data_IF_326793070346
#
_entry.id   IF_326793070346
#
_cell.length_a   1.000
_cell.length_b   1.000
_cell.length_c   1.000
_cell.angle_alpha   90.00
_cell.angle_beta   90.00
_cell.angle_gamma   90.00
#
_symmetry.space_group_name_H-M   'P 1'
#
loop_
_entity.id
_entity.type
_entity.pdbx_description
1 polymer ?
#
# COMPACT_ATOMS: atom_id res chain seq x y z
N UNK A 1 -9.47 -2.24 -4.88
CA UNK A 1 -10.44 -3.20 -3.79
C UNK A 1 -11.72 -3.18 -4.39
N UNK A 2 -12.51 -4.06 -3.56
CA UNK A 2 -14.32 -3.93 -4.30
C UNK A 2 -14.73 -3.87 -2.68
N UNK A 3 -15.60 -2.83 -2.36
CA UNK A 3 -16.95 -2.71 -1.12
C UNK A 3 -18.24 -2.81 -1.25
N UNK A 4 -18.94 -3.64 -0.52
CA UNK A 4 -20.52 -3.09 0.19
C UNK A 4 -20.31 -3.01 1.77
N UNK A 5 -20.14 -2.04 2.06
CA UNK A 5 -20.46 -1.81 3.35
C UNK A 5 -21.26 -0.53 3.59
N UNK A 6 -21.76 -0.21 5.01
CA UNK A 6 -22.61 0.48 5.92
C UNK A 6 -21.90 1.48 5.08
N UNK A 7 -22.85 2.89 4.85
CA UNK A 7 -21.90 4.07 4.33
C UNK A 7 -21.60 5.16 5.57
N UNK A 8 -20.60 5.17 6.17
CA UNK A 8 -19.94 5.89 7.38
C UNK A 8 -19.56 5.25 8.42
N UNK A 9 -19.77 3.77 8.52
CA UNK A 9 -19.84 3.45 9.65
C UNK A 9 -19.01 1.81 9.45
N UNK A 10 -19.01 1.39 8.53
CA UNK A 10 -18.44 0.23 8.21
C UNK A 10 -17.25 0.18 7.41
N UNK A 11 -15.89 0.42 7.55
CA UNK A 11 -14.75 0.60 6.53
C UNK A 11 -13.77 -0.51 6.33
N UNK A 12 -13.19 -0.28 5.17
CA UNK A 12 -11.73 -0.49 4.75
C UNK A 12 -10.84 0.51 5.33
N UNK A 13 -10.28 0.12 5.66
CA UNK A 13 -9.03 1.17 6.34
C UNK A 13 -7.30 0.81 5.70
N UNK A 14 -6.33 1.72 5.16
CA UNK A 14 -5.42 1.50 4.65
C UNK A 14 -4.14 2.27 5.62
N UNK A 15 -3.61 1.37 6.69
CA UNK A 15 -2.90 2.09 7.42
C UNK A 15 -1.52 1.74 7.49
N UNK A 16 -0.77 3.09 8.46
CA UNK A 16 0.73 2.02 8.38
C UNK A 16 0.62 3.27 10.25
N UNK A 17 2.13 2.29 10.62
CA UNK A 17 2.31 2.56 11.84
C UNK A 17 4.16 2.01 12.13
N UNK A 18 4.87 2.96 13.23
CA UNK A 18 5.87 2.99 13.09
C UNK A 18 6.52 2.46 14.67
N UNK A 19 5.40 1.78 15.28
CA UNK A 19 5.09 0.97 16.35
C UNK A 19 4.62 -0.02 16.62
N UNK A 20 3.87 -0.63 15.60
CA UNK A 20 3.45 -1.91 15.73
C UNK A 20 1.75 -2.16 16.44
N UNK A 21 1.53 -0.80 17.01
CA UNK A 21 0.38 -0.61 17.82
C UNK A 21 -0.70 0.67 17.35
N UNK A 22 -0.09 1.26 17.11
CA UNK A 22 -1.20 2.95 16.72
C UNK A 22 -0.64 2.82 15.22
N UNK A 23 -1.49 2.67 14.53
CA UNK A 23 -2.09 2.82 13.11
C UNK A 23 -2.84 3.96 12.61
N UNK A 24 -2.24 4.63 11.55
CA UNK A 24 -3.00 5.81 11.10
C UNK A 24 -2.80 6.24 9.29
N UNK A 25 -3.94 6.42 9.02
CA UNK A 25 -4.16 6.61 7.44
C UNK A 25 -5.35 7.00 6.70
N UNK A 26 -6.30 6.39 5.89
CA UNK A 26 -7.38 6.39 5.24
C UNK A 26 -8.09 5.05 5.13
N UNK A 27 -9.85 5.69 5.35
CA UNK A 27 -11.13 4.51 5.56
C UNK A 27 -11.50 4.77 4.14
N UNK A 28 -11.91 3.71 3.60
CA UNK A 28 -13.17 3.66 2.60
C UNK A 28 -14.39 2.86 3.27
N UNK A 29 -15.20 3.73 2.65
CA UNK A 29 -16.96 3.17 3.15
C UNK A 29 -18.17 3.15 2.25
N UNK A 30 -19.13 2.11 1.95
CA UNK A 30 -20.21 2.23 1.46
C UNK A 30 -19.75 1.12 -0.40
N UNK A 31 -20.09 1.67 -1.21
CA UNK A 31 -20.87 0.93 -2.18
C UNK A 31 -19.36 1.55 -3.29
N UNK A 32 -18.00 0.23 -3.72
CA UNK A 32 -17.60 1.22 -4.51
C UNK A 32 -17.84 0.85 -5.68
N UNK A 33 -18.89 0.16 -5.87
CA UNK A 33 -19.58 -0.15 -7.71
C UNK A 33 -18.85 -1.06 -8.23
N UNK A 34 -17.58 -1.59 -8.21
CA UNK A 34 -16.89 -2.03 -8.68
C UNK A 34 -15.56 -2.55 -7.82
N UNK A 35 -14.21 -2.79 -8.71
CA UNK A 35 -12.95 -2.63 -8.39
C UNK A 35 -12.17 -1.16 -8.56
N UNK A 36 -12.12 -0.84 -7.62
CA UNK A 36 -11.35 0.08 -7.58
C UNK A 36 -9.94 0.56 -7.49
N UNK A 37 -8.85 1.34 -7.52
CA UNK A 37 -7.54 1.36 -7.17
C UNK A 37 -7.66 2.24 -5.94
N UNK A 38 -7.16 1.93 -4.67
CA UNK A 38 -6.77 2.83 -3.51
C UNK A 38 -5.57 2.83 -3.14
N UNK A 39 -4.90 4.13 -3.11
CA UNK A 39 -3.36 4.09 -2.33
C UNK A 39 -3.03 4.36 -1.01
N UNK A 40 -2.14 4.32 -0.34
CA UNK A 40 -1.85 4.52 1.22
C UNK A 40 -0.45 5.43 0.28
N UNK A 41 -0.52 6.30 0.37
CA UNK A 41 0.67 7.31 0.53
C UNK A 41 1.49 7.44 1.73
N UNK A 42 2.75 6.74 1.48
CA UNK A 42 3.36 6.90 2.94
C UNK A 42 4.54 7.88 2.89
N UNK A 43 4.54 8.88 1.62
CA UNK A 43 5.06 10.24 2.16
C UNK A 43 4.45 10.99 2.94
N UNK A 44 3.08 11.01 3.12
CA UNK A 44 2.09 11.43 3.95
C UNK A 44 1.24 11.19 4.31
N UNK A 45 1.50 10.19 5.36
CA UNK A 45 0.38 9.52 6.28
C UNK A 45 -0.05 10.58 7.53
N UNK A 46 -1.39 10.37 7.51
CA UNK A 46 -2.32 11.43 8.53
C UNK A 46 -1.96 11.06 10.07
N UNK A 47 -1.60 12.03 10.75
CA UNK A 47 -0.86 12.03 11.89
C UNK A 47 0.57 11.64 11.68
N UNK A 48 0.85 10.39 11.17
CA UNK A 48 2.76 10.57 11.26
C UNK A 48 3.65 11.23 9.99
N UNK A 49 3.04 12.00 9.33
CA UNK A 49 3.64 12.51 7.92
C UNK A 49 4.56 11.76 7.33
N UNK A 50 5.68 11.81 7.16
CA UNK A 50 6.47 11.51 5.60
C UNK A 50 7.49 10.20 6.76
N UNK A 51 7.17 8.69 5.99
CA UNK A 51 7.64 7.46 6.55
C UNK A 51 8.94 7.12 5.88
N UNK A 52 9.33 8.07 4.85
CA UNK A 52 10.97 7.80 4.11
C UNK A 52 11.85 7.92 4.68
N UNK A 53 12.75 6.88 4.82
CA UNK A 53 13.97 6.59 5.54
C UNK A 53 13.99 5.80 6.75
N UNK A 54 12.42 5.52 7.65
CA UNK A 54 12.11 5.03 9.01
C UNK A 54 12.58 3.63 8.31
N UNK A 55 13.29 3.01 10.28
CA UNK A 55 13.78 2.01 10.04
C UNK A 55 12.64 0.33 9.68
N UNK A 56 11.69 0.79 10.34
CA UNK A 56 10.68 0.25 10.06
C UNK A 56 9.19 0.92 10.23
N UNK A 57 8.51 0.15 8.96
CA UNK A 57 7.06 0.50 9.10
C UNK A 57 6.22 -0.45 8.62
N UNK A 58 5.04 -0.66 9.52
CA UNK A 58 4.13 -1.88 9.33
C UNK A 58 3.13 -1.00 8.72
N UNK A 59 2.10 -1.72 8.14
CA UNK A 59 1.11 -1.57 6.96
C UNK A 59 0.16 -2.45 7.11
N UNK A 60 -1.10 -2.39 7.36
CA UNK A 60 -2.61 -2.77 7.77
C UNK A 60 -3.56 -2.49 6.73
N UNK A 61 -4.12 -3.51 6.71
CA UNK A 61 -5.38 -3.53 5.48
C UNK A 61 -6.38 -3.54 7.06
N UNK A 62 -7.23 -3.32 7.23
CA UNK A 62 -8.26 -3.37 8.53
C UNK A 62 -9.85 -3.38 7.60
N UNK A 63 -10.95 -4.79 8.24
CA UNK A 63 -12.45 -3.83 7.80
C UNK A 63 -12.92 -3.83 9.57
N UNK A 64 -12.89 -2.74 9.73
CA UNK A 64 -14.17 -2.17 10.67
C UNK A 64 -15.29 -2.31 10.96
N UNK A 65 -15.95 -2.14 11.72
CA UNK A 65 -17.56 -2.24 11.38
C UNK A 65 -18.34 -2.11 12.93
N UNK A 66 -19.40 -1.54 12.82
CA UNK A 66 -19.66 -1.12 13.99
C UNK A 66 -21.42 -2.41 14.19
N UNK A 67 -21.92 -2.52 15.53
CA UNK A 67 -23.07 -3.36 15.64
C UNK A 67 -24.40 -3.50 14.62
N UNK A 68 -24.39 -3.01 13.90
CA UNK A 68 -25.58 -2.35 13.31
C UNK A 68 -25.06 -2.73 11.48
N UNK A 69 -26.21 -2.32 10.68
CA UNK A 69 -26.58 -3.16 8.97
C UNK A 69 -25.46 -3.48 9.12
N UNK A 70 -25.49 -4.68 7.96
CA UNK A 70 -24.81 -5.40 7.65
C UNK A 70 -24.91 -5.80 6.47
N UNK A 71 -24.32 -5.82 5.43
CA UNK A 71 -24.24 -6.31 3.96
C UNK A 71 -23.53 -7.48 3.80
N UNK A 72 -23.56 -8.33 2.62
CA UNK A 72 -23.02 -9.56 2.40
C UNK A 72 -21.56 -9.03 1.60
N UNK A 73 -20.61 -9.97 1.72
CA UNK A 73 -19.43 -9.98 1.05
C UNK A 73 -18.48 -8.87 1.63
N UNK A 74 -18.69 -7.87 2.28
CA UNK A 74 -17.81 -6.48 3.19
C UNK A 74 -16.40 -6.27 1.68
N UNK A 75 -15.72 -6.49 2.44
CA UNK A 75 -14.50 -5.83 1.56
C UNK A 75 -13.99 -7.15 0.56
N UNK A 76 -12.88 -6.95 -0.38
CA UNK A 76 -12.19 -7.47 -1.29
C UNK A 76 -11.09 -6.80 -1.57
N UNK A 77 -9.64 -7.46 -1.49
CA UNK A 77 -8.29 -6.35 -1.67
C UNK A 77 -7.62 -7.60 -2.42
N UNK A 78 -7.18 -6.69 -3.48
CA UNK A 78 -6.02 -8.02 -4.42
C UNK A 78 -5.14 -6.65 -4.99
N UNK A 79 -3.66 -7.99 -5.53
CA UNK A 79 -3.00 -6.93 -6.40
C UNK A 79 -2.61 -5.73 -5.11
N UNK A 80 -2.16 -6.29 -4.33
CA UNK A 80 -1.30 -5.05 -2.95
C UNK A 80 0.34 -5.16 -3.84
N UNK A 81 0.45 -4.24 -4.23
CA UNK A 81 1.86 -3.71 -4.01
C UNK A 81 2.60 -2.31 -3.42
N UNK A 82 3.90 -2.60 -2.52
CA UNK A 82 4.80 -1.66 -2.23
C UNK A 82 5.58 -0.99 -3.39
N UNK A 83 5.63 0.13 -3.18
CA UNK A 83 6.49 0.91 -4.41
C UNK A 83 7.52 1.56 -3.17
N UNK A 84 8.90 1.45 -3.83
CA UNK A 84 9.65 2.47 -2.98
C UNK A 84 10.81 2.77 -3.71
N UNK A 85 10.82 3.87 -3.90
CA UNK A 85 11.88 4.94 -4.83
C UNK A 85 13.14 4.61 -4.08
N UNK A 86 14.08 3.76 -4.71
CA UNK A 86 15.48 3.66 -4.30
C UNK A 86 16.98 4.86 -5.23
N UNK A 87 16.26 5.63 -5.48
CA UNK A 87 17.53 6.50 -6.55
C UNK A 87 16.80 7.97 -6.64
N UNK A 88 17.73 8.48 -6.43
CA UNK A 88 16.74 10.09 -6.53
C UNK A 88 15.94 10.51 -7.53
N UNK A 89 16.08 9.96 -8.39
CA UNK A 89 14.91 10.00 -9.83
C UNK A 89 13.76 8.84 -9.89
N UNK A 90 12.97 9.40 -8.70
CA UNK A 90 11.47 8.70 -9.22
C UNK A 90 10.88 10.30 -9.76
N UNK A 91 11.03 10.33 -11.08
CA UNK A 91 9.76 11.09 -12.00
C UNK A 91 8.83 10.63 -12.13
N UNK A 92 7.87 10.78 -11.18
CA UNK A 92 6.42 10.54 -11.25
C UNK A 92 5.38 10.14 -12.62
N UNK A 93 5.67 9.35 -13.70
CA UNK A 93 5.10 9.47 -15.18
C UNK A 93 5.85 8.20 -15.33
N UNK A 94 4.91 7.20 -15.79
CA UNK A 94 4.95 6.20 -16.74
C UNK A 94 5.51 4.51 -17.05
N UNK A 95 5.55 3.61 -15.90
CA UNK A 95 5.20 2.05 -16.16
C UNK A 95 4.36 1.46 -15.02
N UNK A 96 3.70 0.42 -15.83
CA UNK A 96 2.86 -0.51 -15.24
C UNK A 96 1.68 0.18 -14.67
N UNK A 97 0.72 0.25 -15.70
CA UNK A 97 -0.22 -0.53 -15.57
C UNK A 97 -0.09 -1.10 -16.27
N UNK A 98 -0.86 -2.56 -15.33
CA UNK A 98 -0.34 -3.93 -15.61
C UNK A 98 0.87 -4.91 -15.69
N UNK A 99 0.58 -5.47 -14.78
CA UNK A 99 1.86 -6.81 -14.61
C UNK A 99 1.19 -7.55 -13.36
N UNK A 100 0.57 -8.71 -14.10
CA UNK A 100 0.43 -10.37 -13.33
C UNK A 100 0.93 -11.16 -14.66
N UNK A 101 1.26 -12.67 -14.96
CA UNK A 101 2.15 -13.24 -13.93
C UNK A 101 3.78 -13.27 -14.47
N UNK A 102 5.03 -12.93 -13.71
CA UNK A 102 6.36 -13.14 -14.22
C UNK A 102 7.33 -11.94 -13.56
N UNK A 103 6.59 -11.20 -12.30
CA UNK A 103 7.39 -10.25 -12.07
C UNK A 103 9.16 -10.59 -11.59
N UNK A 104 9.95 -10.24 -12.60
CA UNK A 104 11.53 -10.46 -11.97
C UNK A 104 11.49 -9.09 -10.92
N UNK A 105 11.47 -8.86 -9.77
CA UNK A 105 12.58 -8.25 -9.17
C UNK A 105 14.25 -8.53 -9.81
N UNK A 106 14.58 -8.08 -10.64
CA UNK A 106 16.31 -8.14 -10.78
C UNK A 106 17.06 -7.58 -10.33
N UNK A 107 17.26 -7.52 -8.62
CA UNK A 107 17.99 -7.30 -8.29
C UNK A 107 19.54 -7.97 -8.55
N UNK A 108 20.69 -7.28 -9.67
CA UNK A 108 21.92 -7.79 -9.72
C UNK A 108 22.86 -6.39 -8.91
N UNK A 109 22.69 -6.09 -7.83
CA UNK A 109 23.73 -5.75 -7.67
C UNK A 109 25.29 -6.17 -8.04
N UNK A 110 25.89 -6.69 -9.12
CA UNK A 110 27.09 -6.71 -9.56
C UNK A 110 28.08 -4.99 -8.74
N UNK A 111 28.83 -6.03 -7.95
CA UNK A 111 29.81 -4.88 -8.22
C UNK A 111 31.13 -5.66 -8.49
N UNK A 112 31.34 -6.02 -10.36
CA UNK A 112 32.87 -6.53 -10.70
C UNK A 112 34.02 -5.47 -10.17
N UNK A 113 34.65 -5.66 -9.00
CA UNK A 113 36.00 -6.03 -9.21
C UNK A 113 37.06 -5.51 -10.14
N UNK A 114 37.00 -4.61 -11.07
CA UNK A 114 38.21 -4.96 -12.23
C UNK A 114 39.51 -4.63 -11.10
N UNK A 115 40.41 -6.26 -10.94
CA UNK A 115 41.83 -6.32 -10.82
C UNK A 115 42.17 -6.27 -12.36
N UNK A 116 42.99 -5.34 -12.28
CA UNK A 116 44.36 -4.61 -13.51
C UNK A 116 45.32 -5.76 -12.91
N UNK A 117 45.74 -6.38 -14.07
CA UNK A 117 47.10 -6.96 -14.50
C UNK A 117 48.02 -7.43 -13.32
N UNK A 118 48.47 -8.46 -13.56
CA UNK A 118 50.32 -9.09 -13.40
C UNK A 118 50.33 -9.97 -14.59
#
# INVERSE_FOLDING_TARGET
>A
MWLNSEQGFDEVCRFASLDGANFYGNCTTGISSGWIDQTLDLTNVYILGNLLGQSQVWVAIEFYTDYSVTYPEGAYVDNVVLRKCIRPTCSGVLADLHAPPGSQLVTRDGVEKRRSDH
#
